data_IF_874838892881
#
_entry.id   IF_874838892881
#
_cell.length_a   1.000
_cell.length_b   1.000
_cell.length_c   1.000
_cell.angle_alpha   90.00
_cell.angle_beta   90.00
_cell.angle_gamma   90.00
#
_symmetry.space_group_name_H-M   'P 1'
#
loop_
_entity.id
_entity.type
_entity.pdbx_description
1 polymer ?
#
# COMPACT_ATOMS: atom_id res chain seq x y z
N UNK A 1 -18.51 -40.59 -7.96
CA UNK A 1 -17.38 -39.16 -7.81
C UNK A 1 -18.23 -38.31 -7.79
N UNK A 2 -18.76 -37.00 -6.09
CA UNK A 2 -19.07 -35.96 -6.05
C UNK A 2 -17.53 -35.05 -6.56
N UNK A 3 -18.31 -34.10 -7.02
CA UNK A 3 -16.98 -33.38 -7.16
C UNK A 3 -16.33 -32.64 -6.09
N UNK A 4 -15.04 -33.00 -5.40
CA UNK A 4 -14.54 -32.02 -4.79
C UNK A 4 -14.47 -30.17 -5.08
N UNK A 5 -15.55 -29.86 -3.96
CA UNK A 5 -15.31 -28.30 -4.34
C UNK A 5 -14.20 -27.73 -3.52
N UNK A 6 -12.82 -27.59 -4.27
CA UNK A 6 -11.72 -27.26 -4.04
C UNK A 6 -12.41 -25.98 -3.49
N UNK A 7 -12.26 -25.43 -2.39
CA UNK A 7 -12.23 -24.11 -1.39
C UNK A 7 -10.55 -23.92 -1.57
N UNK A 8 -10.98 -23.04 -2.23
CA UNK A 8 -9.54 -22.34 -1.92
C UNK A 8 -9.49 -22.25 -0.95
N UNK A 9 -8.36 -22.24 -0.10
CA UNK A 9 -8.12 -21.34 1.19
C UNK A 9 -7.73 -19.80 1.37
N UNK A 10 -8.90 -18.89 1.05
CA UNK A 10 -8.15 -17.51 0.72
C UNK A 10 -7.18 -16.72 1.75
N UNK A 11 -5.66 -16.74 0.94
CA UNK A 11 -4.46 -16.61 1.35
C UNK A 11 -4.59 -15.12 1.77
N UNK A 12 -3.40 -14.05 2.39
CA UNK A 12 -3.31 -12.78 2.62
C UNK A 12 -2.29 -12.47 1.29
N UNK A 13 -2.16 -11.32 0.99
CA UNK A 13 -1.25 -10.57 0.19
C UNK A 13 -1.25 -9.06 0.70
N UNK A 14 -0.29 -8.62 0.44
CA UNK A 14 0.16 -7.23 0.89
C UNK A 14 0.18 -6.21 -0.13
N UNK A 15 -0.50 -5.40 -0.73
CA UNK A 15 -0.49 -4.47 -1.67
C UNK A 15 0.60 -3.09 -1.06
N UNK A 16 0.93 -2.63 -2.11
CA UNK A 16 2.08 -1.35 -1.61
C UNK A 16 1.15 -0.41 -2.40
N UNK A 17 0.10 0.82 -2.18
CA UNK A 17 -0.57 1.69 -2.86
C UNK A 17 0.22 3.06 -2.64
N UNK A 18 0.54 3.80 -3.32
CA UNK A 18 0.59 5.50 -3.90
C UNK A 18 -0.42 5.95 -4.13
N UNK A 19 -0.67 7.19 -3.36
CA UNK A 19 -1.54 8.09 -3.10
C UNK A 19 -0.71 9.75 -3.73
N UNK A 20 -1.32 10.57 -4.36
CA UNK A 20 -0.83 11.92 -4.61
C UNK A 20 -2.34 12.69 -3.97
N UNK A 21 -1.46 13.91 -3.13
CA UNK A 21 -2.43 14.80 -3.17
C UNK A 21 -2.28 15.69 -4.24
N UNK A 22 -3.31 16.82 -3.79
CA UNK A 22 -3.64 17.59 -5.07
C UNK A 22 -4.67 18.96 -3.85
N UNK A 23 -4.51 20.05 -4.16
CA UNK A 23 -5.15 21.37 -3.71
C UNK A 23 -5.86 22.35 -4.42
N UNK A 24 -6.25 23.10 -4.46
CA UNK A 24 -7.03 24.26 -5.07
C UNK A 24 -6.29 25.56 -4.81
N UNK A 25 -5.18 25.31 -3.87
CA UNK A 25 -4.13 26.72 -3.70
C UNK A 25 -3.20 26.87 -5.05
N UNK A 26 -2.67 27.58 -5.12
CA UNK A 26 -2.17 27.82 -6.37
C UNK A 26 -0.49 27.85 -6.14
N UNK A 27 -0.06 27.84 -5.40
CA UNK A 27 1.19 26.95 -4.80
C UNK A 27 1.71 26.10 -4.45
N UNK A 28 0.49 24.88 -4.25
CA UNK A 28 0.63 23.78 -3.55
C UNK A 28 1.11 22.63 -3.97
N UNK A 29 2.34 22.39 -3.45
CA UNK A 29 3.50 20.93 -3.58
C UNK A 29 2.76 19.44 -3.01
N UNK A 30 2.52 18.75 -4.22
CA UNK A 30 1.77 17.62 -3.78
C UNK A 30 2.67 16.96 -2.66
N UNK A 31 2.28 16.33 -2.15
CA UNK A 31 2.38 15.13 -1.13
C UNK A 31 1.78 13.58 -1.66
N UNK A 32 3.02 12.56 -1.54
CA UNK A 32 2.64 11.63 -2.09
C UNK A 32 2.68 10.52 -0.47
N UNK A 33 2.19 9.91 -0.35
CA UNK A 33 1.83 8.70 0.60
C UNK A 33 1.59 7.50 0.06
N UNK A 34 2.44 6.77 0.83
CA UNK A 34 2.64 5.00 0.40
C UNK A 34 1.93 4.65 1.54
N UNK A 35 1.42 3.24 1.25
CA UNK A 35 0.66 2.59 2.38
C UNK A 35 0.36 0.81 1.89
N UNK A 36 0.90 0.30 2.98
CA UNK A 36 0.87 -1.02 3.26
C UNK A 36 -0.50 -1.23 3.40
N UNK A 37 -1.78 -2.03 2.59
CA UNK A 37 -2.73 -3.32 2.44
C UNK A 37 -2.53 -4.14 2.62
N UNK A 38 -3.61 -5.20 3.76
CA UNK A 38 -2.86 -6.35 3.56
C UNK A 38 -4.80 -6.56 2.97
N UNK A 39 -4.73 -7.87 1.73
CA UNK A 39 -5.93 -8.14 1.64
C UNK A 39 -5.72 -9.53 1.22
N UNK A 40 -7.41 -9.89 1.45
CA UNK A 40 -7.27 -11.49 1.38
C UNK A 40 -7.74 -11.87 0.51
N UNK A 41 -7.20 -12.65 -0.37
CA UNK A 41 -7.51 -12.98 -2.03
C UNK A 41 -7.58 -14.73 -2.06
N UNK A 42 -8.06 -15.48 -3.17
CA UNK A 42 -7.52 -16.57 -3.79
C UNK A 42 -6.64 -16.43 -4.79
N UNK A 43 -6.57 -16.02 -5.16
CA UNK A 43 -5.13 -15.78 -6.20
C UNK A 43 -4.34 -13.96 -5.93
N UNK A 44 -3.11 -14.00 -6.85
CA UNK A 44 -2.67 -12.93 -6.70
C UNK A 44 -3.39 -11.76 -7.37
N UNK A 45 -4.14 -12.51 -9.06
CA UNK A 45 -5.05 -11.69 -9.48
C UNK A 45 -6.20 -11.32 -8.77
N UNK A 46 -6.96 -11.54 -8.09
CA UNK A 46 -8.08 -11.46 -7.10
C UNK A 46 -7.24 -10.28 -6.52
N UNK A 47 -6.20 -10.70 -5.64
CA UNK A 47 -5.45 -9.76 -4.98
C UNK A 47 -5.23 -8.30 -5.35
N UNK A 48 -4.80 -7.84 -6.99
CA UNK A 48 -4.60 -6.99 -7.67
C UNK A 48 -5.87 -6.24 -8.12
N UNK A 49 -7.10 -7.04 -8.44
CA UNK A 49 -8.24 -6.37 -8.53
C UNK A 49 -8.76 -5.71 -7.16
N UNK A 50 -8.55 -6.37 -5.97
CA UNK A 50 -8.98 -5.69 -4.52
C UNK A 50 -8.07 -4.41 -4.43
N UNK A 51 -6.69 -4.69 -4.80
CA UNK A 51 -6.15 -3.42 -4.55
C UNK A 51 -6.39 -2.44 -5.04
N UNK A 52 -6.53 -2.32 -6.27
CA UNK A 52 -7.22 -1.40 -7.05
C UNK A 52 -8.38 -0.77 -6.75
N UNK A 53 -9.11 -1.53 -6.71
CA UNK A 53 -10.71 -1.12 -6.36
C UNK A 53 -10.57 -0.06 -4.74
N UNK A 54 -9.62 -1.00 -4.04
CA UNK A 54 -9.53 -0.08 -2.55
C UNK A 54 -8.87 0.82 -2.95
N UNK A 55 -7.70 1.10 -3.41
CA UNK A 55 -7.14 2.42 -3.80
C UNK A 55 -7.94 3.57 -4.79
N UNK A 56 -8.87 3.00 -5.23
CA UNK A 56 -9.86 3.64 -5.90
C UNK A 56 -10.87 4.35 -5.50
N UNK A 57 -11.41 3.65 -3.78
CA UNK A 57 -12.18 3.57 -2.86
C UNK A 57 -12.32 4.85 -2.11
N UNK A 58 -10.48 4.83 -1.29
CA UNK A 58 -10.33 5.17 -0.74
C UNK A 58 -9.78 6.87 -1.03
N UNK A 59 -9.93 7.31 -1.87
CA UNK A 59 -9.86 8.58 -2.67
C UNK A 59 -10.69 10.31 -2.25
N UNK A 60 -10.55 10.67 -1.37
CA UNK A 60 -11.43 11.51 0.02
C UNK A 60 -10.58 12.57 -0.28
N UNK A 61 -11.51 13.49 0.00
CA UNK A 61 -11.25 15.18 -0.31
C UNK A 61 -11.72 15.97 1.35
N UNK A 62 -10.85 16.32 1.56
CA UNK A 62 -11.20 17.03 3.11
C UNK A 62 -10.78 19.18 3.23
N UNK A 63 -11.44 19.68 4.10
CA UNK A 63 -10.32 21.55 4.05
C UNK A 63 -9.76 20.94 5.01
N UNK A 64 -8.57 21.84 5.28
CA UNK A 64 -7.21 21.41 5.88
C UNK A 64 -7.75 23.13 7.02
N UNK A 65 -6.54 23.45 7.88
CA UNK A 65 -6.54 24.41 9.08
C UNK A 65 -6.82 25.49 8.52
N UNK A 66 -5.89 25.61 6.98
CA UNK A 66 -5.83 26.87 6.31
C UNK A 66 -7.16 27.17 5.30
N UNK A 67 -8.26 26.17 5.04
CA UNK A 67 -9.74 26.40 4.39
C UNK A 67 -9.73 25.91 3.03
N UNK A 68 -8.48 25.36 2.67
CA UNK A 68 -7.54 24.66 1.13
C UNK A 68 -8.41 23.27 0.99
N UNK A 69 -9.05 22.82 0.11
CA UNK A 69 -9.41 21.70 -0.09
C UNK A 69 -7.98 20.86 -0.90
N UNK A 70 -7.71 19.72 0.05
CA UNK A 70 -6.80 18.85 -0.04
C UNK A 70 -7.64 17.38 -0.67
N UNK A 71 -7.42 16.94 -1.86
CA UNK A 71 -7.65 15.62 -2.36
C UNK A 71 -6.54 14.70 -2.42
N UNK A 72 -6.85 13.52 -1.96
CA UNK A 72 -6.16 12.36 -1.94
C UNK A 72 -6.61 11.57 -3.32
N UNK A 73 -5.86 10.83 -4.42
CA UNK A 73 -6.08 10.36 -5.32
C UNK A 73 -5.03 9.30 -5.14
N UNK A 74 -5.66 8.28 -5.76
CA UNK A 74 -4.75 6.86 -6.05
C UNK A 74 -3.88 7.17 -7.32
N UNK A 75 -2.72 7.31 -7.04
CA UNK A 75 -1.95 7.39 -8.02
C UNK A 75 -1.08 6.00 -9.01
N UNK A 76 -0.88 5.29 -8.39
CA UNK A 76 -0.86 3.63 -8.66
C UNK A 76 -0.98 2.75 -7.54
N UNK A 77 -1.03 1.13 -7.72
CA UNK A 77 -0.22 0.37 -7.25
C UNK A 77 1.18 -0.21 -7.51
N UNK A 78 1.31 -0.21 -6.35
CA UNK A 78 3.11 0.04 -6.45
C UNK A 78 3.63 -1.71 -7.13
N UNK A 79 3.23 -2.49 -5.72
CA UNK A 79 3.69 -3.64 -5.43
C UNK A 79 2.43 -4.45 -4.94
N UNK A 80 2.02 -5.80 -5.54
CA UNK A 80 1.55 -6.76 -4.50
C UNK A 80 2.09 -7.87 -4.52
N UNK A 81 2.75 -8.97 -3.20
CA UNK A 81 3.30 -10.57 -3.41
C UNK A 81 2.28 -10.57 -2.00
N UNK A 82 2.31 -12.39 -2.51
CA UNK A 82 2.09 -12.50 -1.05
C UNK A 82 2.82 -12.20 0.39
N UNK A 83 2.50 -12.59 2.05
CA UNK A 83 2.63 -11.97 2.65
C UNK A 83 3.89 -13.16 3.18
N UNK A 84 4.79 -13.24 4.02
CA UNK A 84 5.80 -14.09 4.01
C UNK A 84 5.64 -15.11 5.07
N UNK A 85 4.87 -15.49 5.91
CA UNK A 85 4.14 -16.40 6.30
C UNK A 85 2.18 -16.30 6.71
N UNK A 86 1.66 -17.07 5.78
CA UNK A 86 0.23 -17.75 5.98
C UNK A 86 -0.39 -17.39 6.88
N UNK A 87 0.28 -17.66 8.54
CA UNK A 87 -0.22 -17.78 9.84
C UNK A 87 0.49 -16.81 10.45
N UNK A 88 0.46 -15.30 11.15
CA UNK A 88 1.02 -14.81 12.23
C UNK A 88 0.83 -15.64 13.49
N UNK A 89 2.11 -16.43 13.97
CA UNK A 89 1.96 -16.67 15.35
C UNK A 89 1.52 -15.86 16.61
N UNK A 90 0.87 -15.88 16.92
CA UNK A 90 0.73 -14.71 18.28
C UNK A 90 1.70 -14.88 19.35
N UNK A 91 2.46 -15.97 19.43
CA UNK A 91 3.51 -16.43 20.64
C UNK A 91 5.08 -15.83 19.74
N UNK A 92 4.79 -15.09 18.97
CA UNK A 92 6.14 -14.83 18.37
C UNK A 92 6.28 -12.99 18.70
N UNK A 93 6.93 -12.38 19.20
CA UNK A 93 7.44 -11.16 19.31
C UNK A 93 7.68 -10.30 18.21
N UNK A 94 7.91 -10.73 17.06
CA UNK A 94 8.48 -9.87 15.78
C UNK A 94 8.28 -11.27 14.67
N UNK A 95 7.40 -10.44 13.84
CA UNK A 95 7.00 -11.22 12.09
C UNK A 95 7.33 -10.13 10.73
N UNK A 96 8.39 -10.87 10.15
CA UNK A 96 8.41 -10.09 8.94
C UNK A 96 6.78 -10.10 8.22
N UNK A 97 5.95 -9.20 7.73
CA UNK A 97 5.26 -9.06 6.85
C UNK A 97 5.19 -9.11 5.60
N UNK A 98 6.03 -8.33 5.25
CA UNK A 98 6.56 -8.11 3.42
C UNK A 98 7.70 -7.67 3.68
N UNK A 99 8.64 -8.16 2.07
CA UNK A 99 9.78 -7.92 1.85
C UNK A 99 9.86 -7.45 0.35
N UNK A 100 10.69 -6.45 0.42
CA UNK A 100 10.70 -5.83 -1.45
C UNK A 100 12.76 -6.19 -1.09
N UNK A 101 13.00 -6.47 -2.62
CA UNK A 101 14.22 -6.11 -3.28
C UNK A 101 14.30 -5.35 -3.97
N UNK A 102 15.56 -4.64 -4.16
CA UNK A 102 15.74 -3.11 -4.94
C UNK A 102 17.36 -3.59 -5.09
N UNK A 103 17.52 -3.14 -6.25
CA UNK A 103 19.39 -2.82 -6.81
C UNK A 103 19.84 -1.69 -6.31
N UNK A 104 19.20 -0.42 -6.71
CA UNK A 104 20.05 1.01 -6.41
C UNK A 104 19.94 1.21 -4.93
N UNK A 105 20.62 0.72 -4.25
CA UNK A 105 20.64 1.92 -2.38
C UNK A 105 20.66 3.09 -2.58
N UNK A 106 21.68 3.92 -3.70
CA UNK A 106 21.77 5.37 -3.58
C UNK A 106 20.07 6.15 -3.63
N UNK A 107 19.21 5.54 -5.03
CA UNK A 107 17.83 5.80 -5.22
C UNK A 107 16.98 5.61 -3.98
N UNK A 108 17.62 4.29 -2.69
CA UNK A 108 16.47 4.38 -1.75
C UNK A 108 16.81 5.27 -0.39
N UNK A 109 18.17 5.87 -0.49
CA UNK A 109 18.70 6.53 0.13
C UNK A 109 18.35 7.97 -0.24
N UNK A 110 18.25 8.29 -1.01
CA UNK A 110 17.28 9.35 -1.70
C UNK A 110 16.11 9.46 -1.19
N UNK A 111 15.23 8.67 -1.24
CA UNK A 111 13.94 8.68 -1.29
C UNK A 111 13.66 8.49 0.10
N UNK A 112 14.10 7.91 1.05
CA UNK A 112 14.12 7.96 2.18
C UNK A 112 14.52 9.28 3.68
N UNK A 113 14.09 10.08 3.66
CA UNK A 113 14.10 10.87 4.72
C UNK A 113 14.72 10.27 5.86
N UNK A 114 14.72 9.79 6.47
CA UNK A 114 15.13 9.17 7.66
C UNK A 114 16.92 8.65 7.66
N UNK A 115 17.02 8.39 6.06
CA UNK A 115 18.21 8.16 6.02
C UNK A 115 18.88 9.28 5.48
N UNK A 116 18.45 10.35 5.48
CA UNK A 116 19.06 11.97 5.19
C UNK A 116 18.91 13.06 5.91
N UNK A 117 19.13 12.64 7.53
CA UNK A 117 18.83 13.71 8.37
C UNK A 117 17.86 14.77 7.90
N UNK A 118 16.92 14.71 7.67
CA UNK A 118 16.09 15.31 6.91
C UNK A 118 14.57 15.97 7.67
N UNK A 119 14.46 17.03 8.61
CA UNK A 119 13.08 16.55 9.05
C UNK A 119 11.56 16.55 8.21
N UNK A 120 10.32 15.99 8.11
CA UNK A 120 9.61 16.04 7.15
C UNK A 120 8.23 17.56 7.53
#
# INVERSE_FOLDING_TARGET
>A
MKPESTNKSESFYIAIILYKSSSNAPDYQPLYQEIFVLIKAASLESAKAKALNHGKNESVSYINENGEIITWSLLQVVDINSVLYDDIDSSEDVVDLYARHFRNYDAYQSFEPLLSNEEL
#
